data_IF_127912535366
#
_entry.id   IF_127912535366
#
_cell.length_a   1.000
_cell.length_b   1.000
_cell.length_c   1.000
_cell.angle_alpha   90.00
_cell.angle_beta   90.00
_cell.angle_gamma   90.00
#
_symmetry.space_group_name_H-M   'P 1'
#
loop_
_entity.id
_entity.type
_entity.pdbx_description
1 polymer ?
#
# COMPACT_ATOMS: atom_id res chain seq x y z
N UNK A 1 -7.34 -22.74 5.69
CA UNK A 1 -6.62 -23.49 4.48
C UNK A 1 -6.66 -22.26 3.45
N UNK A 2 -7.88 -21.64 3.38
CA UNK A 2 -8.37 -20.66 2.17
C UNK A 2 -7.37 -19.21 2.41
N UNK A 3 -7.65 -18.83 3.16
CA UNK A 3 -6.82 -17.59 3.64
C UNK A 3 -4.90 -17.51 3.45
N UNK A 4 -4.63 -18.82 3.50
CA UNK A 4 -2.67 -19.14 3.22
C UNK A 4 -3.16 -19.11 1.64
N UNK A 5 -3.70 -20.00 1.18
CA UNK A 5 -3.50 -20.06 -0.27
C UNK A 5 -4.30 -18.57 -0.73
N UNK A 6 -4.76 -17.53 -0.79
CA UNK A 6 -5.43 -16.17 -1.03
C UNK A 6 -4.14 -15.31 -0.73
N UNK A 7 -3.71 -15.60 0.35
CA UNK A 7 -2.33 -14.54 1.07
C UNK A 7 -1.21 -14.73 0.73
N UNK A 8 -0.80 -15.97 -0.31
CA UNK A 8 0.06 -16.72 -1.00
C UNK A 8 0.24 -15.70 -2.17
N UNK A 9 -1.02 -15.71 -3.28
CA UNK A 9 -1.14 -14.85 -4.17
C UNK A 9 -1.30 -13.32 -4.07
N UNK A 10 -1.81 -12.86 -2.92
CA UNK A 10 -1.61 -11.66 -2.45
C UNK A 10 -0.31 -11.08 -2.14
N UNK A 11 0.55 -11.91 -1.77
CA UNK A 11 1.94 -11.68 -1.07
C UNK A 11 2.83 -11.55 -2.56
N UNK A 12 2.35 -12.70 -3.71
CA UNK A 12 3.19 -12.64 -5.23
C UNK A 12 3.24 -11.70 -5.75
N UNK A 13 1.38 -11.07 -5.80
CA UNK A 13 1.99 -9.96 -6.14
C UNK A 13 2.33 -8.70 -5.91
N UNK A 14 1.76 -8.62 -4.96
CA UNK A 14 2.31 -7.72 -3.96
C UNK A 14 3.99 -7.32 -4.04
N UNK A 15 4.70 -8.36 -4.35
CA UNK A 15 6.51 -8.80 -4.00
C UNK A 15 6.75 -8.52 -5.55
N UNK A 16 5.91 -8.79 -6.26
CA UNK A 16 5.98 -8.50 -7.86
C UNK A 16 6.28 -6.73 -8.06
N UNK A 17 4.72 -6.51 -7.39
CA UNK A 17 4.55 -4.89 -8.64
C UNK A 17 4.63 -4.04 -6.99
N UNK A 18 5.13 -3.83 -6.17
CA UNK A 18 5.43 -3.27 -5.14
C UNK A 18 4.25 -2.50 -4.47
N UNK A 19 3.39 -2.93 -4.85
CA UNK A 19 1.55 -2.26 -4.25
C UNK A 19 1.57 -2.81 -2.82
N UNK A 20 1.77 -2.02 -2.46
CA UNK A 20 1.44 -2.34 -0.28
C UNK A 20 0.26 -3.32 -0.69
N UNK A 21 0.60 -4.79 0.01
CA UNK A 21 -0.75 -5.75 0.20
C UNK A 21 -1.56 -5.19 0.62
N UNK A 22 -1.83 -4.26 1.46
CA UNK A 22 -3.33 -4.00 1.99
C UNK A 22 -4.34 -3.52 1.11
N UNK A 23 -4.50 -3.05 0.17
CA UNK A 23 -5.55 -2.98 -1.09
C UNK A 23 -5.95 -4.04 -0.94
N UNK A 24 -5.46 -5.38 -0.96
CA UNK A 24 -6.14 -6.83 -1.29
C UNK A 24 -6.35 -7.31 0.07
N UNK A 25 -5.25 -7.47 1.38
CA UNK A 25 -5.31 -7.84 2.45
C UNK A 25 -6.26 -7.44 3.50
N UNK A 26 -7.31 -6.15 3.13
CA UNK A 26 -8.11 -5.44 4.12
C UNK A 26 -9.35 -5.73 3.41
N UNK A 27 -9.84 -6.09 1.84
CA UNK A 27 -10.79 -6.54 1.91
C UNK A 27 -10.62 -8.22 1.73
N UNK A 28 -9.80 -8.85 1.84
CA UNK A 28 -9.67 -10.34 2.03
C UNK A 28 -10.53 -10.97 3.78
N UNK A 29 -9.76 -10.30 4.43
CA UNK A 29 -10.58 -9.91 5.75
C UNK A 29 -11.54 -9.52 6.45
N UNK A 30 -12.32 -8.81 5.44
CA UNK A 30 -13.63 -7.96 5.33
C UNK A 30 -14.31 -9.16 4.85
N UNK A 31 -14.28 -9.49 3.99
CA UNK A 31 -15.29 -10.08 2.82
C UNK A 31 -15.14 -11.64 3.00
N UNK A 32 -14.22 -12.26 3.40
CA UNK A 32 -13.93 -13.73 3.47
C UNK A 32 -13.55 -14.42 4.79
N UNK A 33 -13.40 -13.20 5.63
CA UNK A 33 -13.06 -13.84 7.53
C UNK A 33 -14.01 -12.92 7.60
N UNK A 34 -15.22 -12.01 7.10
CA UNK A 34 -16.13 -11.37 8.28
C UNK A 34 -15.80 -10.71 9.50
N UNK A 35 -14.56 -10.11 9.27
CA UNK A 35 -13.96 -8.94 10.20
C UNK A 35 -14.52 -7.89 10.73
N UNK A 36 -14.64 -7.08 11.68
CA UNK A 36 -14.92 -6.21 12.54
C UNK A 36 -14.11 -4.98 11.42
N UNK A 37 -14.67 -4.10 10.19
CA UNK A 37 -13.47 -2.95 9.90
C UNK A 37 -12.31 -2.37 10.38
N UNK A 38 -12.18 -2.16 11.55
CA UNK A 38 -11.40 -1.94 12.37
C UNK A 38 -10.39 -2.63 12.47
N UNK A 39 -10.59 -3.69 12.87
CA UNK A 39 -9.72 -4.84 13.10
C UNK A 39 -9.14 -5.46 11.50
N UNK A 40 -9.95 -5.55 10.90
CA UNK A 40 -9.57 -6.14 9.26
C UNK A 40 -8.11 -5.14 8.94
N UNK A 41 -8.91 -3.79 9.06
CA UNK A 41 -7.48 -2.51 8.58
C UNK A 41 -6.51 -3.08 9.60
N UNK A 42 -6.55 -3.17 10.80
CA UNK A 42 -4.69 -2.96 11.75
C UNK A 42 -4.31 -3.90 11.42
N UNK A 43 -5.46 -5.63 11.59
CA UNK A 43 -4.57 -6.83 11.20
C UNK A 43 -3.75 -6.69 9.92
N UNK A 44 -4.29 -6.02 8.30
CA UNK A 44 -4.02 -6.13 7.63
C UNK A 44 -2.28 -5.58 7.32
N UNK A 45 -2.70 -3.92 8.17
CA UNK A 45 -1.57 -3.36 8.00
C UNK A 45 -0.25 -4.04 8.72
N UNK A 46 -0.77 -5.09 9.57
CA UNK A 46 0.73 -5.77 10.51
C UNK A 46 0.97 -6.75 9.52
N UNK A 47 0.37 -7.72 8.81
CA UNK A 47 0.63 -8.40 8.19
C UNK A 47 0.95 -7.58 7.10
N UNK A 48 0.80 -6.92 6.11
CA UNK A 48 1.40 -6.01 5.06
C UNK A 48 3.05 -5.49 5.59
N UNK A 49 2.89 -4.37 6.77
CA UNK A 49 4.31 -4.10 7.28
C UNK A 49 5.83 -5.68 7.37
N UNK A 50 5.28 -6.85 8.04
CA UNK A 50 6.02 -7.66 7.86
C UNK A 50 6.39 -8.19 6.22
N UNK A 51 5.52 -8.46 5.51
CA UNK A 51 5.41 -8.68 4.26
C UNK A 51 5.67 -8.20 3.50
N UNK A 52 5.79 -6.45 3.42
CA UNK A 52 6.93 -5.77 2.79
C UNK A 52 8.33 -5.73 3.65
N UNK A 53 8.60 -5.68 4.89
CA UNK A 53 10.13 -6.64 4.93
C UNK A 53 10.28 -7.40 4.71
N UNK A 54 9.68 -8.93 3.99
CA UNK A 54 9.97 -9.93 3.50
C UNK A 54 10.65 -9.50 2.27
N UNK A 55 9.41 -8.89 1.30
CA UNK A 55 9.97 -8.35 0.37
C UNK A 55 10.86 -7.78 -0.47
N UNK A 56 11.29 -6.63 0.79
CA UNK A 56 12.56 -5.47 1.15
C UNK A 56 13.97 -7.02 0.92
N UNK A 57 14.02 -7.92 1.55
CA UNK A 57 15.25 -8.39 1.53
C UNK A 57 15.27 -8.92 0.31
N UNK A 58 14.82 -9.14 -0.46
CA UNK A 58 14.73 -9.87 -2.19
C UNK A 58 15.02 -8.62 -2.81
N UNK A 59 15.13 -7.42 -2.39
CA UNK A 59 15.42 -6.48 -3.68
C UNK A 59 17.05 -5.42 -2.73
N UNK A 60 16.95 -5.73 -1.85
CA UNK A 60 17.94 -5.25 -0.82
C UNK A 60 19.32 -6.04 -0.91
N UNK A 61 19.64 -7.09 -1.36
CA UNK A 61 20.65 -7.94 -1.96
C UNK A 61 20.70 -7.20 -3.50
N UNK A 62 20.14 -6.36 -4.30
CA UNK A 62 20.57 -5.91 -5.57
C UNK A 62 20.93 -4.84 -5.97
N UNK A 63 20.56 -3.69 -4.90
CA UNK A 63 21.21 -2.35 -4.59
C UNK A 63 20.50 -1.54 -5.62
N UNK A 64 19.07 -1.89 -5.94
CA UNK A 64 18.21 -0.97 -6.77
C UNK A 64 17.23 0.35 -5.38
N UNK A 65 17.65 0.11 -4.25
CA UNK A 65 17.46 0.83 -3.04
C UNK A 65 17.23 1.76 -3.04
N UNK A 66 16.89 3.15 -3.56
CA UNK A 66 16.94 4.50 -3.02
C UNK A 66 17.21 4.95 -1.80
N UNK A 67 17.68 4.48 -0.96
CA UNK A 67 17.28 4.71 0.52
C UNK A 67 17.34 6.03 0.83
N UNK A 68 17.55 6.85 0.72
CA UNK A 68 17.87 8.33 0.86
C UNK A 68 16.70 9.17 0.24
N UNK A 69 15.91 8.94 -0.66
CA UNK A 69 14.92 8.77 -1.70
C UNK A 69 13.82 8.39 -0.37
N UNK A 70 14.03 6.92 0.15
CA UNK A 70 12.97 6.05 0.53
C UNK A 70 12.54 6.62 2.30
N UNK A 71 13.91 7.17 2.74
CA UNK A 71 13.67 7.61 3.91
C UNK A 71 12.73 8.78 4.22
N UNK A 72 13.18 9.77 3.26
CA UNK A 72 12.53 11.09 3.12
C UNK A 72 11.04 10.73 2.81
N UNK A 73 10.92 10.09 1.95
CA UNK A 73 9.09 10.06 0.56
C UNK A 73 8.70 9.29 2.65
N UNK A 74 9.39 8.11 3.06
CA UNK A 74 8.84 7.10 4.32
C UNK A 74 8.42 7.73 5.70
N UNK A 75 9.02 8.54 5.92
CA UNK A 75 9.05 9.77 6.85
C UNK A 75 7.81 10.51 6.99
N UNK A 76 8.13 11.66 5.44
CA UNK A 76 6.97 12.65 5.49
C UNK A 76 5.55 12.00 5.14
N UNK A 77 5.49 10.64 4.77
CA UNK A 77 4.96 9.67 4.46
C UNK A 77 3.86 8.69 5.90
N UNK A 78 4.99 8.42 6.66
CA UNK A 78 4.38 8.01 7.73
C UNK A 78 3.12 9.39 8.88
N UNK A 79 4.03 10.28 8.64
CA UNK A 79 3.38 11.48 9.75
C UNK A 79 2.39 11.86 9.29
N UNK A 80 2.07 12.03 7.74
CA UNK A 80 0.93 12.11 7.42
C UNK A 80 -0.35 10.98 7.13
N UNK A 81 0.14 9.81 7.22
CA UNK A 81 -0.66 8.94 7.00
C UNK A 81 -0.89 8.49 8.61
N UNK A 82 -0.34 8.88 9.51
CA UNK A 82 -1.30 8.94 11.25
C UNK A 82 -2.18 9.86 11.35
N UNK A 83 -1.87 11.28 10.53
CA UNK A 83 -3.10 12.51 10.81
C UNK A 83 -4.63 11.56 9.60
N UNK A 84 -3.67 11.04 8.43
CA UNK A 84 -4.74 10.71 7.61
C UNK A 84 -5.59 9.80 8.24
N UNK A 85 -5.22 8.45 8.64
CA UNK A 85 -6.04 7.86 9.47
C UNK A 85 -6.72 8.15 10.86
N UNK A 86 -6.51 8.99 11.77
CA UNK A 86 -7.50 9.94 12.02
C UNK A 86 -8.51 10.58 11.11
N UNK A 87 -8.12 10.87 10.49
CA UNK A 87 -9.20 11.84 9.91
C UNK A 87 -10.56 10.96 8.67
N UNK A 88 -9.33 9.96 8.67
CA UNK A 88 -10.07 8.79 7.69
C UNK A 88 -11.19 8.31 8.36
N UNK A 89 -10.97 7.98 10.08
CA UNK A 89 -12.10 7.45 11.23
C UNK A 89 -13.29 7.86 11.11
N UNK A 90 -13.39 9.29 10.87
CA UNK A 90 -14.68 10.47 10.59
C UNK A 90 -15.21 10.31 9.36
N UNK A 91 -14.63 9.78 8.69
CA UNK A 91 -15.29 10.34 7.30
C UNK A 91 -16.43 8.87 6.85
N UNK A 92 -17.47 9.22 5.90
CA UNK A 92 -18.13 8.23 5.54
C UNK A 92 -17.42 7.09 4.41
N UNK A 93 -18.10 6.17 4.83
CA UNK A 93 -17.17 5.28 3.96
C UNK A 93 -16.84 5.32 2.32
N UNK A 94 -18.52 5.68 2.06
CA UNK A 94 -18.98 5.75 0.43
C UNK A 94 -17.94 6.79 -0.23
N UNK A 95 -17.61 8.30 0.71
CA UNK A 95 -16.76 9.35 -0.05
C UNK A 95 -15.46 8.55 0.12
N UNK A 96 -14.74 7.85 1.31
CA UNK A 96 -13.32 7.40 1.17
C UNK A 96 -13.12 6.77 -0.40
N UNK A 97 -14.41 5.47 -0.67
CA UNK A 97 -13.93 4.13 -1.71
C UNK A 97 -14.24 5.02 -2.75
N UNK A 98 -15.06 5.84 -3.07
CA UNK A 98 -15.08 6.62 -4.10
C UNK A 98 -13.74 7.83 -4.95
N UNK A 99 -13.63 8.26 -3.92
CA UNK A 99 -12.39 8.68 -3.81
C UNK A 99 -10.83 8.12 -4.11
N UNK A 100 -11.14 7.10 -3.46
CA UNK A 100 -9.88 5.72 -3.48
C UNK A 100 -9.78 5.26 -4.98
N UNK A 101 -11.49 4.99 -5.31
CA UNK A 101 -11.33 4.62 -6.82
C UNK A 101 -10.91 5.60 -7.96
N UNK A 102 -11.16 6.46 -7.64
CA UNK A 102 -10.90 7.48 -8.73
C UNK A 102 -9.30 7.63 -8.60
N UNK A 103 -8.19 7.93 -8.06
CA UNK A 103 -7.20 8.13 -7.55
C UNK A 103 -6.31 6.58 -7.96
N UNK A 104 -7.15 5.59 -7.79
CA UNK A 104 -6.34 4.24 -8.48
C UNK A 104 -6.92 4.54 -10.16
N UNK A 105 -7.83 4.95 -10.34
CA UNK A 105 -8.02 4.71 -11.73
C UNK A 105 -7.57 5.82 -12.43
N UNK A 106 -7.29 7.22 -12.25
CA UNK A 106 -6.36 8.41 -12.60
C UNK A 106 -4.34 7.40 -12.83
N UNK A 107 -3.96 6.54 -11.48
CA UNK A 107 -2.75 6.37 -11.50
C UNK A 107 -2.55 5.18 -12.53
N UNK A 108 -3.60 4.61 -12.26
CA UNK A 108 -3.39 2.77 -13.21
C UNK A 108 -3.63 3.61 -14.81
N UNK A 109 -4.37 4.80 -15.37
CA UNK A 109 -4.10 5.30 -16.47
C UNK A 109 -3.12 5.88 -16.99
N UNK A 110 -2.86 6.37 -15.65
CA UNK A 110 -1.28 7.32 -16.02
C UNK A 110 -0.04 6.37 -16.17
N UNK A 111 -0.26 4.99 -15.40
CA UNK A 111 1.02 4.44 -15.43
C UNK A 111 0.76 3.34 -16.98
N UNK A 112 -0.35 3.25 -17.27
CA UNK A 112 -0.08 3.08 -18.51
C UNK A 112 -0.27 3.28 -20.10
N UNK A 113 -0.52 4.89 -19.87
CA UNK A 113 -0.22 5.68 -21.01
C UNK A 113 0.74 6.20 -21.23
N UNK A 114 1.38 6.38 -20.09
CA UNK A 114 2.92 6.41 -20.23
C UNK A 114 3.92 5.12 -21.32
N UNK A 115 3.71 5.73 -22.39
CA UNK A 115 4.63 4.73 -23.24
C UNK A 115 6.08 4.64 -23.39
N UNK A 116 7.18 5.84 -23.03
CA UNK A 116 8.54 5.80 -23.71
C UNK A 116 9.39 6.14 -23.20
N UNK A 117 9.68 6.95 -21.51
CA UNK A 117 10.41 7.60 -21.44
C UNK A 117 11.18 6.51 -20.74
N UNK A 118 11.58 6.05 -20.20
CA UNK A 118 12.32 5.02 -19.51
C UNK A 118 13.52 4.03 -20.01
N UNK A 119 14.10 4.97 -21.00
CA UNK A 119 15.18 4.27 -21.57
C UNK A 119 16.34 5.84 -21.66
N UNK A 120 15.69 6.39 -21.36
CA UNK A 120 16.72 7.70 -21.25
C UNK A 120 17.08 7.82 -19.69
N UNK A 121 17.92 6.86 -19.60
CA UNK A 121 19.05 7.26 -17.81
C UNK A 121 19.22 8.65 -17.88
N UNK A 122 18.23 9.86 -17.13
CA UNK A 122 18.97 10.36 -16.12
C UNK A 122 18.73 10.02 -14.84
N UNK A 123 19.86 10.28 -13.97
CA UNK A 123 20.14 9.94 -12.36
C UNK A 123 19.41 11.15 -12.11
N UNK A 124 18.51 12.00 -12.14
CA UNK A 124 18.20 13.22 -11.67
C UNK A 124 17.31 12.74 -10.67
N UNK A 125 18.40 13.19 -9.54
CA UNK A 125 17.79 13.07 -7.88
C UNK A 125 16.46 13.73 -8.26
N UNK A 126 15.67 13.24 -7.29
CA UNK A 126 14.23 13.74 -6.93
C UNK A 126 14.87 15.07 -6.00
N UNK A 127 13.52 16.45 -6.51
CA UNK A 127 13.97 17.32 -5.65
C UNK A 127 13.37 17.27 -4.29
N UNK A 128 14.18 17.48 -3.12
CA UNK A 128 13.84 17.02 -1.77
C UNK A 128 12.39 17.68 -1.84
N UNK A 129 12.09 18.58 -1.89
CA UNK A 129 10.59 19.53 -0.80
C UNK A 129 9.79 19.13 -2.14
N UNK A 130 10.30 18.54 -3.59
CA UNK A 130 8.57 17.59 -3.98
C UNK A 130 8.74 16.33 -3.82
N UNK A 131 9.53 15.42 -2.73
CA UNK A 131 9.69 14.26 -2.78
C UNK A 131 8.98 14.11 -0.84
N UNK A 132 8.75 15.76 -0.39
CA UNK A 132 8.07 15.57 1.42
C UNK A 132 6.98 15.89 0.69
N UNK A 133 6.67 16.74 -0.10
CA UNK A 133 5.27 17.05 -0.88
C UNK A 133 4.21 16.08 -1.18
N UNK A 134 5.05 14.99 -2.00
CA UNK A 134 4.68 13.54 -2.39
C UNK A 134 4.44 12.77 -1.19
N UNK A 135 5.15 12.66 -0.78
CA UNK A 135 5.01 11.51 0.34
C UNK A 135 4.36 12.16 1.63
N UNK A 136 4.06 13.20 1.53
CA UNK A 136 2.80 14.56 2.74
C UNK A 136 1.55 14.08 2.02
N UNK A 137 1.16 13.88 0.50
CA UNK A 137 0.16 13.47 0.28
C UNK A 137 -0.21 12.72 -0.26
N UNK A 138 0.95 11.78 -0.63
CA UNK A 138 0.14 9.85 -0.76
C UNK A 138 -0.01 9.36 0.98
N UNK A 139 1.01 9.81 1.84
CA UNK A 139 0.90 9.29 3.42
C UNK A 139 -0.28 9.75 3.65
N UNK A 140 -1.31 10.99 4.00
CA UNK A 140 -1.97 11.35 4.13
C UNK A 140 -3.60 10.64 3.02
N UNK A 141 -3.39 10.14 1.91
CA UNK A 141 -4.31 9.74 1.55
C UNK A 141 -4.41 8.07 1.51
N UNK A 142 -3.56 7.60 1.33
CA UNK A 142 -3.36 6.22 1.79
C UNK A 142 -3.61 6.14 3.61
N UNK A 143 -3.42 6.68 4.57
CA UNK A 143 -3.60 6.50 5.73
C UNK A 143 -5.18 6.84 5.78
N UNK A 144 -6.04 8.00 5.32
CA UNK A 144 -7.45 8.34 5.22
C UNK A 144 -8.27 7.02 4.71
N UNK A 145 -7.67 6.04 3.76
CA UNK A 145 -8.38 5.13 3.65
C UNK A 145 -8.02 3.62 4.07
N UNK A 146 -6.76 4.04 5.03
CA UNK A 146 -6.45 2.57 5.53
C UNK A 146 -5.85 1.68 5.01
N UNK A 147 -5.18 2.16 3.86
CA UNK A 147 -4.89 0.98 2.82
C UNK A 147 -3.31 1.17 2.54
N UNK A 148 -2.44 1.61 3.41
CA UNK A 148 -0.82 0.77 3.97
C UNK A 148 0.06 1.73 2.75
N UNK A 149 -0.28 2.69 1.69
CA UNK A 149 0.74 3.28 1.20
C UNK A 149 0.50 2.73 -0.33
N UNK A 150 1.35 1.69 0.13
CA UNK A 150 2.81 1.12 -0.86
C UNK A 150 1.71 0.93 -2.37
N UNK A 151 0.97 1.09 -2.84
CA UNK A 151 -0.04 0.95 -4.28
C UNK A 151 -0.12 2.44 -5.04
N UNK A 152 0.33 3.91 -3.92
CA UNK A 152 0.15 4.87 -4.71
C UNK A 152 1.88 5.24 -4.48
N UNK A 153 2.35 4.91 -3.72
CA UNK A 153 3.48 5.12 -3.41
C UNK A 153 4.93 4.60 -4.84
N UNK A 154 4.39 3.40 -5.18
CA UNK A 154 5.38 3.18 -6.67
C UNK A 154 4.93 4.05 -8.03
N UNK A 155 3.64 4.21 -8.26
CA UNK A 155 3.33 5.33 -9.22
C UNK A 155 3.95 6.42 -8.76
N UNK A 156 3.80 7.05 -7.82
CA UNK A 156 4.34 8.52 -7.20
C UNK A 156 5.78 8.47 -7.04
N UNK A 157 6.32 7.52 -7.22
CA UNK A 157 7.79 7.31 -7.80
C UNK A 157 8.34 7.55 -9.05
N UNK A 158 7.41 6.78 -9.62
CA UNK A 158 7.72 6.87 -11.45
C UNK A 158 7.70 8.61 -11.36
N UNK A 159 6.19 8.62 -11.29
CA UNK A 159 5.87 9.84 -12.29
C UNK A 159 6.32 11.04 -11.72
N UNK A 160 6.32 11.15 -10.26
CA UNK A 160 7.08 12.62 -9.93
C UNK A 160 8.26 12.88 -9.52
N UNK A 161 9.24 11.00 -8.47
CA UNK A 161 10.06 10.82 -8.44
C UNK A 161 11.07 10.89 -9.87
N UNK A 162 10.40 10.17 -10.76
CA UNK A 162 11.17 10.06 -11.93
C UNK A 162 12.57 8.59 -11.93
N UNK A 163 12.11 7.70 -11.03
CA UNK A 163 12.47 6.69 -10.25
C UNK A 163 12.12 5.92 -11.20
N UNK A 164 13.34 4.58 -12.07
CA UNK A 164 12.98 3.53 -12.72
C UNK A 164 11.96 2.54 -12.15
N UNK A 165 11.08 1.98 -13.01
CA UNK A 165 10.07 1.49 -12.31
C UNK A 165 10.87 -0.04 -11.55
N UNK A 166 12.04 -0.82 -11.68
CA UNK A 166 12.46 -1.45 -10.41
C UNK A 166 13.13 -0.84 -9.48
N UNK A 167 13.71 0.57 -9.58
CA UNK A 167 13.94 1.24 -8.30
C UNK A 167 12.62 1.66 -7.18
N UNK A 168 11.53 1.64 -8.11
CA UNK A 168 10.50 2.44 -7.28
C UNK A 168 9.80 1.33 -6.96
N UNK A 169 9.87 0.37 -7.21
CA UNK A 169 9.06 -0.76 -6.47
C UNK A 169 10.36 -0.91 -5.42
N UNK A 170 11.36 -1.48 -5.58
CA UNK A 170 12.80 -1.66 -4.33
C UNK A 170 12.53 -0.93 -3.38
N UNK A 171 12.34 0.71 -3.61
CA UNK A 171 12.02 2.23 -2.54
C UNK A 171 10.88 2.08 -1.93
N UNK A 172 9.77 1.83 -2.54
CA UNK A 172 8.15 1.60 -1.78
C UNK A 172 8.19 0.56 -0.79
N UNK A 173 9.07 -0.56 -1.02
CA UNK A 173 9.00 -1.40 0.32
C UNK A 173 9.42 -0.72 1.61
N UNK A 174 10.23 0.10 1.29
CA UNK A 174 10.85 0.83 2.90
C UNK A 174 10.02 2.05 3.28
N UNK A 175 9.19 2.50 1.85
CA UNK A 175 8.00 3.21 2.11
C UNK A 175 6.77 2.76 3.09
N UNK A 176 6.47 1.64 2.59
CA UNK A 176 5.33 0.68 2.90
C UNK A 176 5.16 0.59 4.63
N UNK A 177 6.89 0.09 4.37
CA UNK A 177 7.06 -0.54 6.31
C UNK A 177 6.64 0.87 6.93
N UNK A 178 7.23 1.96 6.98
CA UNK A 178 7.20 3.36 7.30
C UNK A 178 5.79 3.58 7.10
N UNK A 179 4.95 3.99 6.01
CA UNK A 179 3.29 4.46 6.32
C UNK A 179 2.76 3.54 6.88
N UNK A 180 2.42 1.96 6.76
CA UNK A 180 1.88 0.73 8.20
C UNK A 180 2.63 1.18 9.12
N UNK A 181 3.50 1.38 9.50
CA UNK A 181 3.31 1.99 11.16
C UNK A 181 2.48 3.06 11.19
N UNK A 182 2.87 4.26 10.64
CA UNK A 182 2.12 5.28 10.63
C UNK A 182 0.56 5.42 10.72
N UNK A 183 0.27 4.29 10.21
CA UNK A 183 -1.22 4.45 9.67
C UNK A 183 -1.84 3.83 10.75
N UNK A 184 -0.80 2.29 11.19
CA UNK A 184 -1.26 1.62 12.40
C UNK A 184 -1.39 2.34 13.45
N UNK A 185 -0.41 2.76 13.87
CA UNK A 185 -0.79 3.68 15.10
C UNK A 185 -1.73 5.06 14.82
N UNK A 186 -1.75 5.59 13.96
CA UNK A 186 -3.20 6.27 13.58
C UNK A 186 -4.41 5.45 13.70
N UNK A 187 -4.66 4.47 13.71
CA UNK A 187 -5.57 3.76 13.50
C UNK A 187 -5.53 2.79 15.27
N UNK A 188 -5.17 2.52 15.90
CA UNK A 188 -4.75 2.06 17.19
C UNK A 188 -5.13 3.30 18.26
N UNK A 189 -4.34 4.28 17.70
CA UNK A 189 -4.26 5.14 18.94
C UNK A 189 -5.57 6.38 18.78
N UNK A 190 -6.22 6.30 19.66
CA UNK A 190 -6.83 7.56 19.59
C UNK A 190 -6.87 8.67 20.52
N UNK A 191 -6.80 9.81 20.33
CA UNK A 191 -6.66 10.93 21.02
C UNK A 191 -8.31 11.46 21.46
N UNK A 192 -8.37 11.04 22.87
CA UNK A 192 -9.70 11.14 23.77
C UNK A 192 -9.52 12.35 24.62
N UNK A 193 -9.97 13.07 24.87
CA UNK A 193 -9.81 14.40 25.42
C UNK A 193 -9.40 14.22 27.20
N UNK A 194 -9.43 13.03 27.81
CA UNK A 194 -9.07 12.41 29.29
C UNK A 194 -7.74 11.51 29.33
N UNK A 195 -7.14 11.53 28.08
CA UNK A 195 -5.92 10.76 28.45
C UNK A 195 -5.16 11.18 27.28
N UNK A 196 -3.81 11.05 26.76
CA UNK A 196 -2.71 11.76 26.11
C UNK A 196 -2.73 10.74 24.89
N UNK A 197 -3.56 9.12 24.86
CA UNK A 197 -3.50 8.15 24.33
C UNK A 197 -4.37 6.99 24.91
N UNK A 198 -4.99 7.10 24.11
CA UNK A 198 -6.09 5.75 24.31
C UNK A 198 -5.86 4.61 23.48
N UNK A 199 -5.64 3.24 23.84
CA UNK A 199 -5.90 2.32 23.63
C UNK A 199 -7.21 1.49 22.54
N UNK A 200 -7.22 1.88 21.30
CA UNK A 200 -8.53 0.76 20.99
C UNK A 200 -8.54 -0.53 22.12
N UNK A 201 -9.49 -0.71 22.26
CA UNK A 201 -9.43 -1.78 23.28
C UNK A 201 -10.31 -2.77 22.35
N UNK A 202 -11.37 -2.12 21.52
CA UNK A 202 -12.46 -3.06 20.65
C UNK A 202 -11.50 -3.68 19.69
N UNK A 203 -10.20 -3.89 19.25
CA UNK A 203 -8.91 -5.12 18.55
C UNK A 203 -8.52 -5.78 19.28
N UNK A 204 -9.57 -6.99 18.69
CA UNK A 204 -9.65 -8.47 18.95
C UNK A 204 -8.77 -9.22 17.64
N UNK A 205 -7.15 -9.11 18.37
CA UNK A 205 -6.35 -9.81 16.75
C UNK A 205 -6.77 -11.56 16.90
N UNK A 206 -7.49 -12.18 16.02
CA UNK A 206 -7.39 -13.61 16.00
C UNK A 206 -6.33 -13.98 15.17
N UNK A 207 -5.18 -14.68 16.11
CA UNK A 207 -4.35 -15.00 15.57
C UNK A 207 -4.13 -16.09 14.28
N UNK A 208 -5.22 -16.73 14.74
CA UNK A 208 -5.40 -17.85 14.12
C UNK A 208 -5.64 -17.63 12.40
N UNK A 209 -6.16 -16.84 12.00
CA UNK A 209 -6.32 -15.68 11.18
C UNK A 209 -5.17 -15.17 10.17
N UNK A 210 -4.59 -13.92 10.88
CA UNK A 210 -3.69 -13.48 11.00
C UNK A 210 -2.08 -14.33 10.97
N UNK A 211 -1.88 -15.64 11.54
CA UNK A 211 -0.86 -16.02 11.22
C UNK A 211 -0.27 -16.56 9.85
N UNK A 212 -1.76 -17.39 9.48
CA UNK A 212 -1.86 -17.80 7.92
C UNK A 212 -1.64 -16.85 7.30
N UNK A 213 -2.37 -15.82 7.57
CA UNK A 213 -1.79 -14.33 6.25
C UNK A 213 -0.86 -13.93 6.03
N UNK A 214 -0.28 -14.12 7.37
CA UNK A 214 1.56 -13.18 8.10
C UNK A 214 2.42 -14.30 6.96
N UNK A 215 1.87 -15.53 7.02
CA UNK A 215 3.15 -16.37 6.88
C UNK A 215 2.78 -16.77 4.95
N UNK A 216 1.60 -16.42 4.96
CA UNK A 216 1.35 -16.66 3.47
C UNK A 216 1.77 -15.54 2.40
N UNK A 217 1.24 -14.29 3.42
CA UNK A 217 1.81 -13.59 2.47
C UNK A 217 3.40 -12.87 2.11
N UNK A 218 3.68 -13.33 3.24
CA UNK A 218 5.24 -12.97 3.46
C UNK A 218 6.10 -14.40 2.10
N UNK A 219 5.53 -14.96 2.76
CA UNK A 219 6.44 -16.04 1.70
C UNK A 219 6.10 -15.48 0.14
N UNK A 220 4.78 -15.17 -0.43
CA UNK A 220 4.50 -15.05 -1.57
C UNK A 220 5.62 -13.61 -1.81
N UNK A 221 5.45 -12.94 -1.12
CA UNK A 221 6.20 -11.28 -1.30
C UNK A 221 7.69 -12.00 -1.29
N UNK A 222 8.66 -12.31 -0.71
CA UNK A 222 9.65 -12.84 -0.64
C UNK A 222 9.57 -13.45 -2.54
N UNK A 223 8.57 -14.33 -2.47
CA UNK A 223 9.27 -15.01 -3.82
C UNK A 223 8.88 -14.22 -5.25
N UNK A 224 7.65 -13.47 -4.78
CA UNK A 224 7.39 -12.44 -5.72
C UNK A 224 8.51 -11.05 -6.13
N UNK A 225 9.20 -10.82 -5.14
CA UNK A 225 10.14 -9.61 -4.88
C UNK A 225 11.50 -10.41 -5.44
N UNK A 226 11.83 -11.64 -4.95
CA UNK A 226 12.71 -12.54 -6.23
C UNK A 226 12.50 -12.31 -7.57
N UNK A 227 11.10 -12.90 -7.91
CA UNK A 227 10.97 -13.22 -9.57
C UNK A 227 10.94 -11.41 -10.18
N UNK A 228 10.80 -10.70 -9.58
CA UNK A 228 10.39 -9.51 -10.27
C UNK A 228 11.72 -9.02 -11.48
N UNK A 229 12.57 -9.18 -10.58
CA UNK A 229 14.45 -9.01 -11.60
C UNK A 229 13.48 -9.56 -12.87
N UNK A 230 13.09 -10.76 -13.27
CA UNK A 230 13.36 -11.22 -14.38
C UNK A 230 12.10 -10.57 -15.14
N UNK A 231 11.53 -10.01 -15.42
CA UNK A 231 10.49 -9.32 -15.85
C UNK A 231 10.91 -7.90 -15.73
N UNK A 232 10.79 -7.99 -17.72
CA UNK A 232 11.00 -6.48 -18.52
C UNK A 232 9.73 -5.50 -17.20
N UNK A 233 10.87 -4.19 -17.34
CA UNK A 233 10.46 -2.92 -16.50
C UNK A 233 9.46 -2.60 -16.97
N UNK A 234 8.81 -3.05 -18.02
CA UNK A 234 7.44 -2.06 -19.07
C UNK A 234 7.24 -3.04 -18.80
N UNK A 235 6.72 -4.63 -18.80
CA UNK A 235 5.82 -5.36 -18.32
C UNK A 235 5.23 -5.36 -17.32
N UNK A 236 6.03 -5.24 -16.16
CA UNK A 236 5.89 -4.74 -14.45
C UNK A 236 4.66 -3.67 -14.77
N UNK A 237 5.56 -2.63 -15.07
CA UNK A 237 4.36 -1.06 -15.45
C UNK A 237 3.27 -1.22 -16.33
N UNK A 238 3.19 -2.23 -16.79
CA UNK A 238 1.52 -2.48 -17.45
C UNK A 238 0.82 -3.35 -16.91
N UNK A 239 1.51 -4.68 -16.10
CA UNK A 239 0.57 -4.68 -14.96
C UNK A 239 0.26 -4.29 -14.14
N UNK A 240 1.33 -3.73 -13.51
CA UNK A 240 0.62 -2.56 -12.10
C UNK A 240 -0.46 -1.79 -12.61
N UNK A 241 -0.24 -1.01 -14.05
CA UNK A 241 -1.39 -0.26 -14.38
C UNK A 241 -2.55 -1.01 -14.38
N UNK A 242 -2.77 -1.94 -15.31
CA UNK A 242 -4.21 -3.36 -15.10
C UNK A 242 -4.61 -3.36 -14.03
N UNK A 243 -3.59 -3.79 -12.90
CA UNK A 243 -3.98 -4.29 -12.06
C UNK A 243 -4.71 -3.44 -11.02
N UNK A 244 -4.40 -2.49 -10.93
CA UNK A 244 -4.62 -0.86 -10.36
C UNK A 244 -6.06 -0.69 -10.68
N UNK A 245 -6.27 -0.28 -12.13
CA UNK A 245 -7.31 -0.10 -12.90
C UNK A 245 -8.29 -1.35 -12.69
N UNK A 246 -8.14 -2.23 -12.61
CA UNK A 246 -8.91 -3.73 -12.39
C UNK A 246 -9.46 -3.74 -10.57
N UNK A 247 -8.89 -3.39 -9.78
CA UNK A 247 -9.26 -2.69 -8.67
C UNK A 247 -10.52 -1.58 -8.36
N UNK A 248 -9.52 -0.43 -9.49
CA UNK A 248 -10.73 1.00 -9.33
C UNK A 248 -11.87 0.64 -9.73
N UNK A 249 -11.90 -0.53 -10.38
CA UNK A 249 -13.41 -0.39 -10.89
C UNK A 249 -14.39 -1.74 -10.19
N UNK A 250 -13.52 -2.51 -9.56
CA UNK A 250 -13.95 -3.33 -8.72
C UNK A 250 -14.86 -2.54 -7.33
N UNK A 251 -13.62 -1.99 -6.64
CA UNK A 251 -14.35 -0.74 -5.56
C UNK A 251 -15.25 -0.20 -6.06
N UNK A 252 -15.36 0.76 -7.04
CA UNK A 252 -16.39 1.68 -7.73
C UNK A 252 -17.86 1.25 -8.11
N UNK A 253 -18.04 -0.59 -8.75
CA UNK A 253 -18.99 -1.27 -8.24
C UNK A 253 -19.71 -1.75 -7.11
N UNK A 254 -18.48 -1.91 -6.40
CA UNK A 254 -18.92 -2.26 -4.93
C UNK A 254 -19.72 -1.17 -4.12
N UNK A 255 -18.85 -0.10 -3.83
CA UNK A 255 -19.71 0.92 -3.94
C UNK A 255 -20.95 1.62 -4.13
N UNK A 256 -21.20 1.55 -5.33
CA UNK A 256 -22.60 1.58 -6.09
C UNK A 256 -23.28 0.75 -5.50
N UNK A 257 -23.08 -0.53 -5.61
CA UNK A 257 -23.77 -1.87 -5.11
C UNK A 257 -24.29 -1.41 -3.82
N UNK A 258 -23.41 -0.82 -2.68
CA UNK A 258 -23.68 -0.79 -1.72
C UNK A 258 -24.66 0.14 -1.19
N UNK A 259 -24.65 1.31 -1.98
CA UNK A 259 -25.10 2.39 -1.87
C UNK A 259 -26.99 2.01 -2.39
N UNK A 260 -27.06 1.44 -3.64
CA UNK A 260 -28.39 1.02 -3.88
C UNK A 260 -28.65 -0.05 -2.99
N UNK A 261 -28.05 -0.76 -1.70
CA UNK A 261 -28.88 -1.51 -0.61
C UNK A 261 -29.15 -1.05 0.47
N UNK A 262 -28.95 0.58 0.77
CA UNK A 262 -29.63 1.25 1.84
C UNK A 262 -30.07 2.26 1.25
#
# INVERSE_FOLDING_TARGET
>A
MLVLSLSVLIGLIMGLLGAGGSIMTTPLFLYVEHMPAVEAIASSLIVVAVATAFGLIGHAKRGHIQWRTGFIFGISGMLSAFVGGQVGSHLPSEILLFTFSLIMAVTGIAMIRRRNDLETETTHRPITHRLILNGALVGFITGTVGVGGGFMVVPALVLFGGLAMKDAIATSFVIGITNCLGAFSGYVLRFDSESLVSLNTDIAFDFKIILPALIGTSLGALVGSIFSHRVKAQKLKSAFGWFVILLAVFIFVENILGVMKN
#
